data_IF_404061300367
#
_entry.id   IF_404061300367
#
_cell.length_a   1.000
_cell.length_b   1.000
_cell.length_c   1.000
_cell.angle_alpha   90.00
_cell.angle_beta   90.00
_cell.angle_gamma   90.00
#
_symmetry.space_group_name_H-M   'P 1'
#
loop_
_entity.id
_entity.type
_entity.pdbx_description
1 polymer ?
#
# COMPACT_ATOMS: atom_id res chain seq x y z
N UNK A 1 -12.29 14.53 -8.03
CA UNK A 1 -11.79 13.61 -6.91
C UNK A 1 -11.86 12.63 -7.42
N UNK A 2 -10.81 11.24 -8.21
CA UNK A 2 -10.79 10.02 -8.87
C UNK A 2 -11.17 9.20 -7.62
N UNK A 3 -11.42 7.83 -8.17
CA UNK A 3 -11.97 6.76 -7.56
C UNK A 3 -10.83 5.86 -7.70
N UNK A 4 -9.97 5.11 -6.59
CA UNK A 4 -8.68 4.27 -6.72
C UNK A 4 -9.29 2.96 -6.31
N UNK A 5 -8.99 2.20 -7.03
CA UNK A 5 -8.93 0.61 -7.22
C UNK A 5 -8.15 0.24 -5.67
N UNK A 6 -8.38 -0.60 -4.94
CA UNK A 6 -7.66 -0.65 -3.45
C UNK A 6 -8.06 -2.36 -3.44
N UNK A 7 -6.90 -3.02 -2.81
CA UNK A 7 -7.05 -4.13 -1.98
C UNK A 7 -6.25 -3.83 -0.25
N UNK A 8 -7.56 -3.93 0.43
CA UNK A 8 -6.61 -3.71 1.96
C UNK A 8 -6.26 -5.28 2.64
N UNK A 9 -5.26 -5.15 2.66
CA UNK A 9 -4.71 -6.45 3.67
C UNK A 9 -5.24 -5.93 4.79
N UNK A 10 -5.95 -6.64 6.21
CA UNK A 10 -5.83 -7.16 7.43
C UNK A 10 -4.62 -7.34 7.68
N UNK A 11 -4.03 -6.92 9.20
CA UNK A 11 -3.27 -7.46 10.19
C UNK A 11 -3.36 -9.14 10.29
N UNK A 12 -4.64 -9.63 10.35
CA UNK A 12 -4.94 -10.55 10.39
C UNK A 12 -5.08 -11.90 9.40
N UNK A 13 -4.63 -11.16 8.35
CA UNK A 13 -4.74 -12.23 7.00
C UNK A 13 -5.99 -11.92 6.18
N UNK A 14 -7.13 -11.15 6.52
CA UNK A 14 -8.08 -10.86 5.81
C UNK A 14 -7.72 -10.00 4.59
N UNK A 15 -8.73 -10.00 3.31
CA UNK A 15 -8.08 -9.00 2.29
C UNK A 15 -9.83 -9.01 1.80
N UNK A 16 -9.77 -7.41 1.17
CA UNK A 16 -10.76 -6.86 0.88
C UNK A 16 -10.77 -5.88 -0.31
N UNK A 17 -11.67 -6.18 -1.55
CA UNK A 17 -10.77 -4.87 -2.85
C UNK A 17 -11.98 -4.56 -2.91
N UNK A 18 -11.86 -2.93 -3.04
CA UNK A 18 -13.15 -2.28 -3.24
C UNK A 18 -12.25 -1.18 -4.22
N UNK A 19 -12.87 0.21 -3.92
CA UNK A 19 -13.15 1.46 -4.26
C UNK A 19 -12.93 2.67 -3.03
N UNK A 20 -12.11 3.69 -3.22
CA UNK A 20 -11.92 4.64 -2.03
C UNK A 20 -11.34 5.88 -2.71
N UNK A 21 -12.00 7.14 -2.73
CA UNK A 21 -11.68 8.54 -2.81
C UNK A 21 -10.10 9.33 -2.20
N UNK A 22 -9.61 8.64 -1.11
CA UNK A 22 -8.65 8.80 -0.69
C UNK A 22 -8.11 8.57 0.94
N UNK A 23 -7.18 8.23 1.08
CA UNK A 23 -6.51 7.43 2.02
C UNK A 23 -5.73 8.87 2.61
N UNK A 24 -5.88 9.39 3.62
CA UNK A 24 -5.55 10.49 4.85
C UNK A 24 -4.82 10.01 5.56
N UNK A 25 -3.28 10.04 5.51
CA UNK A 25 -2.57 9.42 6.45
C UNK A 25 -3.01 10.09 8.19
N UNK A 26 -3.30 11.12 8.52
CA UNK A 26 -3.39 11.47 9.68
C UNK A 26 -5.36 10.86 9.88
N UNK A 27 -6.03 10.10 9.10
CA UNK A 27 -7.10 9.80 9.58
C UNK A 27 -7.32 8.44 10.27
N UNK A 28 -7.87 8.21 11.28
CA UNK A 28 -7.77 6.59 11.45
C UNK A 28 -8.09 5.70 11.02
N UNK A 29 -9.51 6.01 10.34
CA UNK A 29 -10.46 5.21 9.01
C UNK A 29 -10.41 6.23 7.97
N UNK A 30 -10.95 5.29 6.99
CA UNK A 30 -11.19 5.61 5.64
C UNK A 30 -12.73 4.65 5.02
N UNK A 31 -13.56 5.28 4.12
CA UNK A 31 -14.25 4.37 3.33
C UNK A 31 -13.89 3.48 2.70
N UNK A 32 -14.53 2.38 2.53
CA UNK A 32 -14.47 1.34 1.20
C UNK A 32 -15.54 0.88 0.25
N UNK A 33 -15.99 1.46 -0.76
CA UNK A 33 -16.90 0.99 -1.99
C UNK A 33 -17.22 -0.19 -2.19
N UNK A 34 -17.97 -1.23 -2.73
CA UNK A 34 -18.05 -1.99 -3.63
C UNK A 34 -17.72 -1.62 -5.32
N UNK A 35 -18.28 -0.52 -5.65
CA UNK A 35 -18.38 0.42 -6.78
C UNK A 35 -17.86 1.84 -6.65
N UNK A 36 -17.25 2.22 -7.49
CA UNK A 36 -16.98 3.94 -8.00
C UNK A 36 -18.27 4.40 -7.64
N UNK A 37 -18.47 5.35 -6.58
CA UNK A 37 -20.02 6.12 -6.77
C UNK A 37 -21.06 5.36 -6.09
N UNK A 38 -20.89 4.20 -5.45
CA UNK A 38 -22.19 3.50 -4.79
C UNK A 38 -22.77 3.97 -4.04
N UNK A 39 -23.77 4.23 -3.51
CA UNK A 39 -24.82 4.61 -3.28
C UNK A 39 -24.72 4.51 -1.72
N UNK A 40 -24.36 5.40 -0.59
CA UNK A 40 -24.51 5.02 1.19
C UNK A 40 -23.27 5.31 1.17
N UNK A 41 -22.33 5.50 2.60
CA UNK A 41 -21.36 6.00 2.97
C UNK A 41 -20.53 4.86 2.90
N UNK A 42 -20.76 4.00 2.55
CA UNK A 42 -19.24 2.92 2.25
C UNK A 42 -19.51 2.13 3.60
N UNK A 43 -18.09 1.25 3.29
CA UNK A 43 -17.81 0.11 4.72
C UNK A 43 -16.85 1.22 5.81
N UNK A 44 -16.64 1.28 6.61
CA UNK A 44 -15.67 1.98 7.41
C UNK A 44 -14.57 0.82 7.37
N UNK A 45 -13.21 1.24 7.06
CA UNK A 45 -11.91 0.36 7.68
C UNK A 45 -11.23 1.43 8.60
N UNK A 46 -11.06 0.76 9.54
CA UNK A 46 -9.53 1.57 10.72
C UNK A 46 -8.28 0.87 10.06
N UNK A 47 -7.60 1.88 9.99
CA UNK A 47 -6.17 1.78 9.94
C UNK A 47 -4.98 0.64 10.98
N UNK A 48 -5.71 1.54 12.06
CA UNK A 48 -5.48 -0.17 13.07
C UNK A 48 -5.82 -0.93 13.02
N UNK A 49 -6.60 -1.72 12.04
CA UNK A 49 -6.53 -3.10 11.68
C UNK A 49 -5.91 -3.63 10.93
N UNK A 50 -5.12 -2.98 9.46
CA UNK A 50 -4.27 -3.27 8.82
C UNK A 50 -3.15 -3.39 8.83
N UNK A 51 -2.67 -4.12 7.94
CA UNK A 51 -1.32 -4.55 7.57
C UNK A 51 -0.65 -3.23 6.14
N UNK A 52 -1.79 -3.18 5.46
CA UNK A 52 -1.56 -2.32 4.32
C UNK A 52 -2.49 -2.10 3.27
N UNK A 53 -2.59 -0.71 2.70
CA UNK A 53 -3.51 -0.69 1.05
C UNK A 53 -2.99 -0.49 -0.13
N UNK A 54 -3.35 -1.64 -0.82
CA UNK A 54 -2.56 -1.49 -2.28
C UNK A 54 -3.20 -0.76 -3.36
N UNK A 55 -2.79 0.19 -4.27
CA UNK A 55 -3.82 0.95 -5.09
C UNK A 55 -3.18 -0.02 -6.42
N UNK A 56 -4.01 -0.41 -6.24
CA UNK A 56 -3.72 -1.65 -7.97
C UNK A 56 -4.37 -1.02 -9.10
N UNK A 57 -3.96 -1.53 -10.14
CA UNK A 57 -4.33 -1.41 -11.22
C UNK A 57 -5.60 -2.14 -11.78
N UNK A 58 -5.18 -3.36 -11.41
CA UNK A 58 -6.26 -4.39 -11.44
C UNK A 58 -6.46 -5.25 -9.99
N UNK A 59 -7.84 -5.77 -9.85
CA UNK A 59 -7.89 -6.68 -8.83
C UNK A 59 -7.80 -8.02 -9.21
N UNK A 60 -7.30 -8.64 -10.15
CA UNK A 60 -6.88 -9.88 -10.74
C UNK A 60 -5.57 -9.95 -10.33
N UNK A 61 -5.12 -8.82 -10.70
CA UNK A 61 -3.49 -8.66 -10.67
C UNK A 61 -2.56 -10.01 -11.98
N UNK A 62 -1.24 -9.86 -11.98
CA UNK A 62 -0.95 -11.43 -11.69
C UNK A 62 0.09 -11.87 -11.11
N UNK A 63 -0.95 -12.98 -10.71
CA UNK A 63 -0.18 -14.13 -9.60
C UNK A 63 1.34 -14.74 -10.06
N UNK A 64 1.36 -14.81 -11.08
CA UNK A 64 2.96 -15.35 -11.91
C UNK A 64 3.85 -14.08 -12.04
N UNK A 65 3.49 -13.03 -11.74
CA UNK A 65 4.57 -11.88 -12.12
C UNK A 65 4.94 -11.77 -10.94
N UNK A 66 6.61 -11.75 -11.03
CA UNK A 66 7.60 -11.93 -10.22
C UNK A 66 7.81 -10.20 -10.67
N UNK A 67 7.26 -9.21 -8.93
CA UNK A 67 8.12 -8.09 -9.27
C UNK A 67 9.66 -7.57 -9.32
N UNK A 68 10.31 -6.88 -10.05
CA UNK A 68 11.53 -6.24 -9.61
C UNK A 68 11.42 -5.63 -8.49
N UNK A 69 12.84 -5.99 -7.41
CA UNK A 69 13.38 -5.50 -6.26
C UNK A 69 14.34 -5.20 -6.53
N UNK A 70 14.80 -4.79 -7.78
CA UNK A 70 16.58 -4.76 -7.74
C UNK A 70 16.33 -3.09 -8.73
N UNK A 71 16.88 -2.39 -8.15
CA UNK A 71 17.23 -0.96 -8.58
C UNK A 71 18.43 -1.07 -9.36
N UNK A 72 18.00 -0.77 -10.46
CA UNK A 72 18.97 -0.48 -11.86
C UNK A 72 19.67 1.31 -11.54
N UNK A 73 20.87 1.12 -11.39
CA UNK A 73 21.48 2.45 -11.22
C UNK A 73 21.11 3.58 -12.21
N UNK A 74 21.07 3.22 -13.22
CA UNK A 74 20.08 4.39 -14.25
C UNK A 74 18.43 4.55 -14.62
N UNK A 75 17.96 4.30 -13.12
CA UNK A 75 16.17 4.88 -13.02
C UNK A 75 16.39 5.88 -11.50
N UNK A 76 16.00 7.26 -11.88
CA UNK A 76 16.03 7.85 -10.66
C UNK A 76 14.66 7.89 -10.44
N UNK A 77 14.24 7.85 -9.07
CA UNK A 77 13.13 7.61 -7.91
C UNK A 77 12.97 8.65 -7.16
N UNK A 78 12.16 9.15 -7.03
CA UNK A 78 11.69 10.20 -5.97
C UNK A 78 11.69 9.37 -4.35
N UNK A 79 12.57 10.02 -3.54
CA UNK A 79 12.94 9.80 -2.12
C UNK A 79 14.01 8.56 -1.63
N UNK A 80 13.80 8.03 -0.82
CA UNK A 80 14.56 7.05 -0.44
C UNK A 80 13.83 5.53 -0.80
N UNK A 81 15.16 4.81 -1.52
CA UNK A 81 14.68 3.39 -1.62
C UNK A 81 14.67 2.96 -0.20
N UNK A 82 13.40 1.86 -0.45
CA UNK A 82 13.88 0.61 1.08
C UNK A 82 13.16 -0.36 0.94
N UNK A 83 13.83 -1.17 1.92
CA UNK A 83 12.97 -2.43 1.60
C UNK A 83 12.22 -2.29 3.17
N UNK A 84 10.98 -3.18 2.92
CA UNK A 84 10.14 -2.87 4.09
C UNK A 84 10.05 -4.42 4.56
N UNK A 85 10.38 -4.74 5.98
CA UNK A 85 9.91 -6.16 6.26
C UNK A 85 8.83 -6.25 6.85
N UNK A 86 7.41 -6.99 6.76
CA UNK A 86 6.02 -7.11 7.40
C UNK A 86 6.34 -7.83 8.80
N UNK A 87 5.76 -7.68 9.81
CA UNK A 87 5.76 -8.93 10.83
C UNK A 87 5.44 -9.93 10.51
N UNK A 88 4.66 -10.48 9.66
CA UNK A 88 4.18 -11.87 8.97
C UNK A 88 5.38 -12.48 8.14
N UNK A 89 6.61 -11.52 7.93
CA UNK A 89 7.98 -11.88 7.31
C UNK A 89 7.78 -11.37 5.67
N UNK A 90 6.76 -10.92 5.13
CA UNK A 90 6.72 -10.97 3.92
C UNK A 90 7.91 -9.04 3.63
N UNK A 91 8.44 -9.15 2.44
CA UNK A 91 9.37 -8.12 1.71
C UNK A 91 8.79 -7.44 0.77
N UNK A 92 8.57 -6.31 1.14
CA UNK A 92 8.48 -5.35 0.07
C UNK A 92 9.23 -4.56 -0.52
N UNK A 93 10.20 -3.89 -1.48
CA UNK A 93 10.89 -2.84 -2.04
C UNK A 93 10.91 -1.85 -2.78
N UNK A 94 10.55 -0.77 -2.58
CA UNK A 94 10.28 0.63 -3.01
C UNK A 94 11.06 2.07 -2.81
N UNK A 95 10.11 2.88 -3.05
CA UNK A 95 10.58 4.44 -2.80
C UNK A 95 9.83 5.22 -1.87
N UNK A 96 10.19 5.61 -0.89
CA UNK A 96 9.41 6.40 -0.21
C UNK A 96 9.84 8.15 -0.44
N UNK A 97 8.69 8.67 0.19
CA UNK A 97 9.54 10.20 0.51
C UNK A 97 10.08 10.51 1.80
N UNK A 98 9.62 9.42 2.74
CA UNK A 98 10.07 9.80 4.39
C UNK A 98 9.90 8.64 5.41
N UNK A 99 10.27 8.02 6.07
CA UNK A 99 9.85 7.14 7.06
C UNK A 99 10.40 7.68 8.26
N UNK A 100 8.74 7.53 9.17
CA UNK A 100 8.81 8.15 10.69
C UNK A 100 8.23 6.94 11.34
N UNK A 101 8.43 5.78 12.24
CA UNK A 101 8.04 4.79 13.03
C UNK A 101 6.93 5.46 13.82
N UNK A 102 7.09 6.67 14.10
CA UNK A 102 5.39 7.68 14.72
C UNK A 102 4.88 7.43 14.48
N UNK A 103 4.48 7.56 12.67
CA UNK A 103 3.32 8.02 12.14
C UNK A 103 2.72 6.78 12.06
N UNK A 104 1.32 6.51 11.90
CA UNK A 104 0.67 5.50 11.79
C UNK A 104 0.71 5.09 10.37
N UNK A 105 1.01 5.37 9.31
CA UNK A 105 2.10 5.06 8.20
C UNK A 105 2.51 5.88 7.08
N UNK A 106 3.26 4.83 6.15
CA UNK A 106 3.56 6.37 4.83
C UNK A 106 3.16 5.37 3.67
N UNK A 107 3.60 5.76 2.81
CA UNK A 107 3.17 5.50 1.38
C UNK A 107 4.99 5.12 0.78
N UNK A 108 4.61 3.79 0.04
CA UNK A 108 5.64 3.36 -0.43
C UNK A 108 5.29 3.09 -2.46
N UNK A 109 6.08 3.54 -3.21
CA UNK A 109 6.10 3.27 -4.30
C UNK A 109 6.99 2.14 -4.85
N UNK A 110 6.43 0.73 -5.20
CA UNK A 110 7.27 0.22 -5.82
C UNK A 110 8.08 0.13 -6.83
N UNK A 111 9.43 -0.28 -6.78
CA UNK A 111 10.43 -0.13 -8.26
C UNK A 111 9.88 -0.33 -9.16
N UNK A 112 9.02 -1.36 -9.55
CA UNK A 112 8.58 -2.01 -10.53
C UNK A 112 7.23 -1.23 -11.31
N UNK A 113 7.40 -0.57 -11.91
CA UNK A 113 6.67 -0.18 -13.11
C UNK A 113 5.42 -0.85 -13.33
N UNK A 114 5.92 -2.06 -14.05
CA UNK A 114 4.92 -3.12 -14.36
C UNK A 114 4.09 -3.52 -13.37
N UNK A 115 4.55 -3.55 -12.05
CA UNK A 115 3.58 -3.59 -10.87
C UNK A 115 2.67 -3.59 -10.92
N UNK A 116 1.43 -4.64 -10.67
CA UNK A 116 0.45 -4.47 -10.38
C UNK A 116 -0.52 -3.36 -8.88
N UNK A 117 0.71 -3.12 -8.43
CA UNK A 117 0.88 -2.24 -7.64
C UNK A 117 1.13 -0.79 -7.81
N UNK A 118 0.39 0.40 -7.57
CA UNK A 118 0.82 1.23 -8.37
C UNK A 118 1.47 2.45 -7.05
N UNK A 119 1.11 1.77 -5.74
CA UNK A 119 1.30 2.97 -4.37
C UNK A 119 0.75 2.01 -3.55
N UNK A 120 1.53 1.99 -2.07
CA UNK A 120 0.89 1.19 -1.13
C UNK A 120 1.17 2.20 0.33
N UNK A 121 -0.03 2.16 0.81
CA UNK A 121 0.16 2.54 1.68
C UNK A 121 0.48 1.55 3.43
N UNK A 122 1.28 1.50 3.74
CA UNK A 122 2.18 0.70 5.03
C UNK A 122 1.72 1.53 5.89
N UNK A 123 0.70 0.28 6.99
CA UNK A 123 0.81 0.84 8.50
C UNK A 123 1.68 0.45 9.24
N UNK A 124 2.18 1.64 9.78
CA UNK A 124 3.72 1.50 10.86
C UNK A 124 3.80 0.00 11.59
N UNK A 125 2.71 0.01 12.46
CA UNK A 125 2.60 -0.87 13.43
C UNK A 125 2.44 -2.54 12.47
N UNK A 126 2.73 -2.41 11.44
CA UNK A 126 2.82 -3.92 10.80
C UNK A 126 4.03 -3.61 10.05
N UNK A 127 4.82 -3.60 10.47
CA UNK A 127 6.43 -3.53 9.79
C UNK A 127 7.16 -3.81 11.22
N UNK A 128 7.62 -4.91 10.91
CA UNK A 128 9.11 -5.37 11.77
C UNK A 128 10.23 -4.38 11.43
N UNK A 129 10.82 -4.14 9.94
CA UNK A 129 11.81 -3.37 9.66
C UNK A 129 11.48 -2.81 8.39
N UNK A 130 12.85 -1.62 8.88
CA UNK A 130 12.91 -0.74 7.47
C UNK A 130 14.03 -0.61 7.18
N UNK A 131 14.63 -1.52 5.53
CA UNK A 131 16.41 -1.15 5.64
C UNK A 131 16.11 -0.05 4.55
N UNK A 132 17.23 1.00 4.39
CA UNK A 132 17.70 1.48 3.53
C UNK A 132 19.05 0.76 2.52
N UNK A 133 18.13 0.77 1.28
CA UNK A 133 19.22 -0.10 0.40
C UNK A 133 19.77 0.70 -0.34
#
# INVERSE_FOLDING_TARGET
>A
MEWHKVVVRYADGRLMKGYTRNILPNRERFHLHPEPGAPGKGREVYMRDLKAVFFVRDFAGNRQYDEKKVHLAEETFQGHIVEVTFADGEIIVGSTPAYDPRRQGFFLVPLDPESNNLRVFIVSRAVRDVRHI
#
